data_IF_261767324838
#
_entry.id   IF_261767324838
#
_cell.length_a   1.000
_cell.length_b   1.000
_cell.length_c   1.000
_cell.angle_alpha   90.00
_cell.angle_beta   90.00
_cell.angle_gamma   90.00
#
_symmetry.space_group_name_H-M   'P 1'
#
loop_
_entity.id
_entity.type
_entity.pdbx_description
1 polymer ?
#
# COMPACT_ATOMS: atom_id res chain seq x y z
N UNK A 1 5.98 3.27 19.54
CA UNK A 1 4.69 3.87 19.22
C UNK A 1 3.90 3.50 20.12
N UNK A 2 3.38 4.33 20.55
CA UNK A 2 2.08 4.06 21.83
C UNK A 2 0.69 3.67 21.28
N UNK A 3 0.05 2.23 21.60
CA UNK A 3 -1.43 2.60 21.39
C UNK A 3 -2.36 3.35 22.19
N UNK A 4 -3.30 4.44 22.15
CA UNK A 4 -4.06 4.90 23.26
C UNK A 4 -5.13 3.79 23.72
N UNK A 5 -4.89 3.70 24.97
CA UNK A 5 -5.97 2.29 25.54
C UNK A 5 -7.13 2.97 26.17
N UNK A 6 -7.57 3.92 25.80
CA UNK A 6 -9.29 4.51 25.25
C UNK A 6 -9.59 3.94 23.81
N UNK A 7 -8.65 4.17 22.51
CA UNK A 7 -8.88 3.67 21.55
C UNK A 7 -8.86 2.30 20.94
N UNK A 8 -8.39 1.13 22.27
CA UNK A 8 -8.23 -0.19 22.29
C UNK A 8 -9.40 -0.46 23.19
N UNK A 9 -9.96 0.08 23.90
CA UNK A 9 -11.26 -0.30 24.66
C UNK A 9 -12.33 0.12 23.79
N UNK A 10 -12.96 1.41 23.10
CA UNK A 10 -13.53 1.20 22.54
C UNK A 10 -13.45 0.52 21.27
N UNK A 11 -11.69 -0.02 20.73
CA UNK A 11 -12.62 -1.05 20.05
C UNK A 11 -12.63 -2.43 20.09
N UNK A 12 -12.00 -2.59 21.67
CA UNK A 12 -13.26 -4.10 22.06
C UNK A 12 -14.62 -4.10 22.73
N UNK A 13 -14.96 -2.53 22.77
CA UNK A 13 -16.49 -2.18 22.97
C UNK A 13 -17.26 -2.66 21.58
N UNK A 14 -16.76 -2.48 20.52
CA UNK A 14 -17.03 -2.46 18.95
C UNK A 14 -17.06 -3.53 18.57
N UNK A 15 -16.21 -4.57 19.04
CA UNK A 15 -16.17 -5.93 18.41
C UNK A 15 -16.53 -7.20 19.58
N UNK A 16 -17.53 -6.62 20.59
CA UNK A 16 -17.85 -7.40 21.43
C UNK A 16 -19.06 -8.06 21.36
N UNK A 17 -20.24 -7.62 20.38
CA UNK A 17 -21.41 -8.05 19.36
C UNK A 17 -20.66 -9.35 18.96
N UNK A 18 -21.15 -10.54 19.23
CA UNK A 18 -20.81 -11.74 18.71
C UNK A 18 -21.71 -11.88 16.59
N UNK A 19 -21.15 -12.42 16.22
CA UNK A 19 -21.84 -12.58 14.44
C UNK A 19 -21.80 -11.25 13.72
N UNK A 20 -21.10 -10.10 13.86
CA UNK A 20 -20.90 -9.18 12.83
C UNK A 20 -20.77 -9.01 12.05
N UNK A 21 -21.16 -8.83 10.53
CA UNK A 21 -20.67 -8.16 9.09
C UNK A 21 -19.73 -7.06 9.43
N UNK A 22 -18.39 -7.93 9.10
CA UNK A 22 -17.46 -7.12 9.11
C UNK A 22 -17.05 -6.85 7.75
N UNK A 23 -16.53 -5.96 7.11
CA UNK A 23 -15.60 -5.41 5.63
C UNK A 23 -14.50 -4.78 6.11
N UNK A 24 -13.47 -5.74 5.11
CA UNK A 24 -12.32 -4.94 5.29
C UNK A 24 -12.07 -4.31 3.89
N UNK A 25 -11.73 -3.00 3.67
CA UNK A 25 -11.47 -2.31 2.42
C UNK A 25 -9.97 -2.02 2.66
N UNK A 26 -9.12 -1.95 1.21
CA UNK A 26 -8.19 -1.18 1.44
C UNK A 26 -7.69 -0.61 -0.25
N UNK A 27 -6.88 0.41 -0.36
CA UNK A 27 -6.08 1.56 -1.30
C UNK A 27 -6.52 0.75 -2.66
N UNK A 28 -6.97 1.76 -4.17
CA UNK A 28 -6.85 1.30 -5.27
C UNK A 28 -5.44 0.46 -5.98
N UNK A 29 -4.95 -0.43 -6.22
CA UNK A 29 -3.96 -0.77 -6.31
C UNK A 29 -3.37 -1.22 -5.09
N UNK A 30 -3.73 -1.90 -4.53
CA UNK A 30 -2.89 -2.64 -3.38
C UNK A 30 -1.52 -3.47 -3.24
N UNK A 31 -0.99 -3.46 -2.52
CA UNK A 31 -0.01 -3.90 -2.21
C UNK A 31 0.39 -4.49 -1.21
N UNK A 32 1.35 -5.04 -1.04
CA UNK A 32 1.92 -6.05 0.04
C UNK A 32 1.36 -5.33 1.90
N UNK A 33 1.69 -4.05 1.70
CA UNK A 33 1.07 -3.80 3.27
C UNK A 33 -0.82 -4.20 3.41
N UNK A 34 -1.79 -3.53 2.21
CA UNK A 34 -2.93 -3.75 1.94
C UNK A 34 -3.45 -4.73 1.63
N UNK A 35 -2.99 -5.98 1.28
CA UNK A 35 -3.17 -7.00 1.42
C UNK A 35 -3.08 -7.66 2.44
N UNK A 36 -1.62 -7.25 3.11
CA UNK A 36 -0.91 -8.34 4.04
C UNK A 36 -1.86 -7.91 5.48
N UNK A 37 -2.15 -6.51 5.60
CA UNK A 37 -2.81 -6.45 6.69
C UNK A 37 -4.17 -6.54 7.18
N UNK A 38 -4.62 -6.43 5.80
CA UNK A 38 -6.23 -7.09 5.69
C UNK A 38 -6.81 -8.38 5.79
N UNK A 39 -5.73 -9.03 5.35
CA UNK A 39 -5.51 -11.02 5.66
C UNK A 39 -5.26 -11.42 7.14
N UNK A 40 -4.56 -10.32 7.62
CA UNK A 40 -4.16 -10.71 8.90
C UNK A 40 -5.25 -10.88 10.08
N UNK A 41 -5.47 -9.50 9.96
CA UNK A 41 -7.16 -8.74 11.04
C UNK A 41 -7.86 -9.13 10.23
N UNK A 42 -8.36 -9.67 8.93
CA UNK A 42 -9.66 -10.25 9.16
C UNK A 42 -9.39 -11.72 9.65
N UNK A 43 -8.19 -12.89 9.49
CA UNK A 43 -8.37 -14.02 10.34
C UNK A 43 -8.34 -13.59 12.14
N UNK A 44 -7.37 -12.61 12.75
CA UNK A 44 -8.08 -11.59 13.70
C UNK A 44 -9.33 -12.06 14.38
N UNK A 45 -10.07 -11.17 13.39
CA UNK A 45 -11.18 -10.79 13.71
C UNK A 45 -12.86 -12.50 13.26
N UNK A 46 -11.96 -12.90 12.56
CA UNK A 46 -13.01 -14.58 12.41
C UNK A 46 -12.39 -15.41 13.75
N UNK A 47 -11.30 -15.35 14.04
CA UNK A 47 -11.64 -15.98 15.17
C UNK A 47 -12.06 -15.92 16.10
N UNK A 48 -12.68 -14.59 16.44
CA UNK A 48 -13.46 -13.95 17.69
C UNK A 48 -15.16 -14.29 16.86
N UNK A 49 -15.27 -15.02 15.79
CA UNK A 49 -16.93 -15.32 15.82
C UNK A 49 -17.27 -14.25 14.12
N UNK A 50 -16.83 -13.79 14.09
CA UNK A 50 -17.51 -12.65 13.06
C UNK A 50 -17.26 -13.31 11.71
N UNK A 51 -18.44 -12.95 10.70
CA UNK A 51 -18.38 -13.03 9.45
C UNK A 51 -17.49 -12.33 8.17
N UNK A 52 -16.46 -12.59 7.69
CA UNK A 52 -15.16 -11.38 7.56
C UNK A 52 -14.88 -11.40 6.17
N UNK A 53 -15.38 -10.43 5.17
CA UNK A 53 -15.15 -10.18 4.26
C UNK A 53 -14.39 -9.51 3.52
N UNK A 54 -13.15 -9.44 2.75
CA UNK A 54 -11.65 -8.36 2.41
C UNK A 54 -12.61 -8.35 0.91
N UNK A 55 -12.09 -6.65 0.76
CA UNK A 55 -12.63 -6.11 -0.82
C UNK A 55 -11.95 -5.31 -0.78
N UNK A 56 -10.89 -5.23 -2.38
CA UNK A 56 -10.34 -4.31 -2.79
C UNK A 56 -10.79 -3.94 -3.66
N UNK A 57 -10.04 -2.57 -4.61
CA UNK A 57 -11.01 -2.27 -5.51
C UNK A 57 -10.43 -2.51 -7.22
N UNK A 58 -9.03 -3.00 -7.01
CA UNK A 58 -8.54 -3.98 -8.49
C UNK A 58 -7.92 -5.02 -7.78
N UNK A 59 -7.83 -5.56 -8.72
CA UNK A 59 -6.36 -6.76 -8.55
C UNK A 59 -4.91 -6.35 -8.19
N UNK A 60 -4.44 -7.06 -7.18
CA UNK A 60 -3.42 -6.81 -6.17
C UNK A 60 -2.54 -7.74 -7.05
N UNK A 61 -0.74 -7.45 -7.01
CA UNK A 61 0.53 -7.98 -7.67
C UNK A 61 0.14 -9.56 -7.98
N UNK A 62 0.37 -10.18 -9.06
CA UNK A 62 0.53 -11.75 -9.31
C UNK A 62 1.22 -12.34 -8.53
N UNK A 63 2.52 -11.27 -7.75
CA UNK A 63 3.07 -12.13 -6.85
C UNK A 63 3.14 -12.36 -4.85
N UNK A 64 1.62 -11.66 -4.81
CA UNK A 64 0.90 -12.20 -4.09
C UNK A 64 0.42 -13.52 -3.80
N UNK A 65 -0.30 -13.88 -4.93
CA UNK A 65 -0.86 -14.83 -5.32
C UNK A 65 -0.88 -16.07 -4.52
N UNK A 66 0.24 -16.17 -3.58
CA UNK A 66 0.80 -17.43 -3.15
C UNK A 66 -0.26 -17.40 -1.33
N UNK A 67 -0.31 -15.96 -1.21
CA UNK A 67 -0.93 -15.74 0.56
C UNK A 67 -2.05 -16.89 0.53
N UNK A 68 -2.15 -17.37 1.95
CA UNK A 68 -3.57 -18.12 2.19
C UNK A 68 -4.21 -17.14 2.38
N UNK A 69 -5.69 -17.43 2.07
CA UNK A 69 -6.41 -16.81 2.18
C UNK A 69 -7.03 -15.34 1.18
N UNK A 70 -5.57 -15.07 0.05
CA UNK A 70 -5.86 -14.45 -0.94
C UNK A 70 -7.26 -14.42 -1.90
N UNK A 71 -7.45 -15.91 -2.64
CA UNK A 71 -8.22 -16.62 -2.97
C UNK A 71 -9.84 -15.96 -2.35
N UNK A 72 -9.97 -15.83 -1.16
CA UNK A 72 -11.46 -15.11 -0.87
C UNK A 72 -11.56 -13.52 -0.78
N UNK A 73 -10.18 -12.72 -1.57
CA UNK A 73 -10.51 -11.40 -1.44
C UNK A 73 -11.13 -11.38 -2.40
N UNK A 74 -12.17 -10.31 -2.35
CA UNK A 74 -13.34 -9.69 -3.52
C UNK A 74 -12.76 -8.74 -4.21
N UNK A 75 -12.60 -8.82 -5.64
CA UNK A 75 -11.91 -7.70 -6.23
C UNK A 75 -12.85 -7.02 -7.28
N UNK A 76 -13.30 -5.87 -6.79
CA UNK A 76 -14.41 -4.85 -6.74
C UNK A 76 -14.69 -5.18 -8.15
N UNK A 77 -13.32 -4.85 -8.90
CA UNK A 77 -13.74 -4.40 -10.80
C UNK A 77 -14.26 -5.69 -11.49
N UNK A 78 -13.72 -6.80 -10.75
CA UNK A 78 -14.18 -8.02 -11.74
C UNK A 78 -15.48 -8.82 -10.68
N UNK A 79 -15.92 -8.21 -10.01
CA UNK A 79 -16.94 -9.28 -8.73
C UNK A 79 -18.39 -9.07 -9.47
N UNK A 80 -18.52 -9.64 -10.78
CA UNK A 80 -20.05 -9.56 -11.44
C UNK A 80 -21.26 -9.92 -10.42
N UNK A 81 -21.19 -10.83 -9.86
CA UNK A 81 -22.03 -11.67 -8.87
C UNK A 81 -22.52 -9.78 -7.87
N UNK A 82 -21.36 -9.06 -7.46
CA UNK A 82 -21.83 -7.83 -6.60
C UNK A 82 -22.01 -8.52 -5.28
N UNK A 83 -21.02 -9.24 -4.77
CA UNK A 83 -20.29 -10.09 -3.61
C UNK A 83 -19.88 -8.69 -2.65
N UNK A 84 -19.19 -8.12 -3.26
CA UNK A 84 -18.74 -6.77 -2.62
C UNK A 84 -19.65 -5.45 -2.43
N UNK A 85 -20.54 -4.93 -3.18
CA UNK A 85 -21.12 -4.14 -3.09
C UNK A 85 -22.50 -4.47 -2.05
N UNK A 86 -22.97 -5.97 -1.77
CA UNK A 86 -24.14 -6.97 -0.84
C UNK A 86 -23.29 -6.51 0.27
N UNK A 87 -21.94 -7.32 0.65
CA UNK A 87 -21.09 -7.17 1.65
C UNK A 87 -20.97 -6.19 2.68
N UNK A 88 -20.80 -4.55 1.68
CA UNK A 88 -20.26 -3.40 2.44
C UNK A 88 -21.94 -3.17 2.56
N UNK A 89 -23.22 -3.12 2.06
CA UNK A 89 -24.37 -3.10 2.30
C UNK A 89 -24.88 -3.57 3.38
N UNK A 90 -24.24 -4.80 3.88
CA UNK A 90 -25.06 -5.26 4.89
C UNK A 90 -23.55 -5.13 6.35
N UNK A 91 -22.53 -4.48 5.99
CA UNK A 91 -21.74 -4.20 7.18
C UNK A 91 -22.37 -3.63 8.18
N UNK A 92 -22.24 -4.62 9.17
CA UNK A 92 -22.00 -3.62 10.61
C UNK A 92 -20.73 -2.61 11.15
N UNK A 93 -19.63 -3.14 10.42
CA UNK A 93 -18.60 -2.34 10.50
C UNK A 93 -17.31 -2.40 9.43
N UNK A 94 -16.88 -1.74 8.96
CA UNK A 94 -15.92 -1.52 7.94
C UNK A 94 -14.91 -0.81 8.34
N UNK A 95 -13.95 -1.76 8.27
CA UNK A 95 -12.47 -1.27 8.31
C UNK A 95 -11.78 -0.77 7.44
N UNK A 96 -11.51 0.61 7.37
CA UNK A 96 -10.41 1.06 6.31
C UNK A 96 -8.61 0.82 6.90
N UNK A 97 -8.40 -0.11 5.71
CA UNK A 97 -6.92 -0.47 6.19
C UNK A 97 -6.30 0.05 4.86
N UNK A 98 -4.94 0.71 5.44
CA UNK A 98 -3.31 1.16 4.78
C UNK A 98 -4.21 2.39 3.50
N UNK A 99 -4.99 2.97 4.30
CA UNK A 99 -5.01 4.79 3.22
C UNK A 99 -6.08 5.67 4.08
N UNK A 100 -5.91 6.40 3.97
CA UNK A 100 -5.89 8.07 4.57
C UNK A 100 -7.45 8.66 4.47
N UNK A 101 -7.52 8.45 3.50
CA UNK A 101 -8.84 8.98 2.59
C UNK A 101 -9.82 8.08 1.58
N UNK A 102 -10.98 8.18 1.67
CA UNK A 102 -12.12 7.38 0.99
C UNK A 102 -11.62 7.66 -0.53
N UNK A 103 -11.29 8.59 -0.95
CA UNK A 103 -11.17 9.07 -2.35
C UNK A 103 -9.80 7.95 -3.08
N UNK A 104 -8.62 7.78 -1.63
CA UNK A 104 -8.28 6.30 -2.62
C UNK A 104 -8.81 4.81 -2.70
N UNK A 105 -10.17 4.93 -2.77
CA UNK A 105 -10.77 3.62 -2.77
C UNK A 105 -11.34 3.62 -3.98
N UNK A 106 -11.41 4.95 -5.20
CA UNK A 106 -11.94 5.65 -6.74
C UNK A 106 -13.44 4.69 -6.71
N UNK A 107 -12.97 3.47 -7.49
CA UNK A 107 -14.29 3.04 -7.93
C UNK A 107 -15.16 2.17 -7.07
N UNK A 108 -14.73 2.08 -6.11
CA UNK A 108 -14.89 1.75 -4.56
C UNK A 108 -16.34 2.57 -3.80
N UNK A 109 -15.45 3.76 -3.83
CA UNK A 109 -16.05 4.88 -3.21
C UNK A 109 -17.15 5.18 -2.67
N UNK A 110 -18.06 5.48 -3.77
CA UNK A 110 -19.59 5.53 -3.68
C UNK A 110 -20.19 4.49 -3.21
N UNK A 111 -20.04 3.18 -3.47
CA UNK A 111 -20.30 1.99 -2.81
C UNK A 111 -19.98 1.92 -1.02
N UNK A 112 -18.98 2.43 -0.86
CA UNK A 112 -18.43 2.59 0.83
C UNK A 112 -19.44 3.85 1.21
N UNK A 113 -19.30 4.95 0.20
CA UNK A 113 -20.33 5.78 0.87
C UNK A 113 -21.54 6.26 1.11
N UNK A 114 -22.42 4.97 0.64
CA UNK A 114 -23.57 4.61 0.60
C UNK A 114 -24.50 3.79 1.81
N UNK A 115 -23.21 3.25 1.87
CA UNK A 115 -23.47 2.53 3.65
C UNK A 115 -23.21 3.82 4.79
N UNK A 116 -24.48 4.51 5.46
CA UNK A 116 -24.58 5.18 6.15
C UNK A 116 -24.99 4.50 8.06
N UNK A 117 -24.60 3.44 8.13
CA UNK A 117 -25.09 3.14 9.32
C UNK A 117 -23.71 1.77 9.73
N UNK A 118 -23.26 1.65 8.82
CA UNK A 118 -21.86 0.99 9.35
C UNK A 118 -20.88 1.76 10.28
N UNK A 119 -20.19 1.09 11.16
CA UNK A 119 -19.14 2.23 11.83
C UNK A 119 -17.78 2.13 11.15
N UNK A 120 -17.02 3.25 11.20
CA UNK A 120 -16.04 2.91 10.33
C UNK A 120 -14.65 3.12 11.28
N UNK A 121 -13.93 2.23 10.46
CA UNK A 121 -12.50 2.15 11.56
C UNK A 121 -11.51 2.59 10.37
N UNK A 122 -10.94 3.32 11.08
CA UNK A 122 -9.70 3.33 10.15
C UNK A 122 -8.31 2.80 10.74
N UNK A 123 -7.49 2.14 10.33
CA UNK A 123 -6.22 1.72 10.43
C UNK A 123 -5.66 1.85 9.61
N UNK A 124 -4.00 3.23 9.62
CA UNK A 124 -3.69 3.58 8.33
C UNK A 124 -2.28 4.18 9.14
N UNK A 125 -1.11 3.96 8.57
CA UNK A 125 0.11 4.77 8.33
C UNK A 125 0.28 6.04 7.69
N UNK A 126 -0.81 6.49 6.62
CA UNK A 126 0.00 7.89 5.77
C UNK A 126 -1.03 9.24 6.69
N UNK A 127 0.38 9.86 6.01
CA UNK A 127 0.18 11.44 7.24
C UNK A 127 -1.49 12.09 6.26
N UNK A 128 -2.21 12.70 7.08
CA UNK A 128 -3.24 13.66 6.70
C UNK A 128 -4.38 13.22 6.25
N UNK A 129 -4.83 11.94 7.46
CA UNK A 129 -6.27 11.21 7.14
C UNK A 129 -7.28 12.28 7.17
N UNK A 130 -8.68 11.30 6.45
CA UNK A 130 -9.66 12.74 6.53
C UNK A 130 -10.24 12.42 8.00
N UNK A 131 -11.24 13.17 8.28
CA UNK A 131 -12.55 13.00 8.89
C UNK A 131 -13.64 12.17 8.43
N UNK A 132 -14.29 11.64 9.54
CA UNK A 132 -15.62 10.88 9.21
C UNK A 132 -15.06 9.19 9.75
N UNK A 133 -14.02 9.33 10.57
CA UNK A 133 -14.36 7.65 10.87
C UNK A 133 -14.29 8.06 12.27
N UNK A 134 -15.24 6.45 12.99
CA UNK A 134 -15.47 6.77 14.34
C UNK A 134 -14.61 6.37 15.02
N UNK A 135 -13.74 5.18 14.77
CA UNK A 135 -12.17 5.12 15.28
C UNK A 135 -11.51 5.15 14.25
N UNK A 136 -9.85 5.79 14.64
CA UNK A 136 -9.03 5.76 14.06
C UNK A 136 -7.95 5.73 14.98
N UNK A 137 -7.00 4.49 14.07
CA UNK A 137 -5.56 4.56 14.67
C UNK A 137 -4.80 4.58 13.20
N UNK A 138 -4.43 5.91 13.48
CA UNK A 138 -4.16 6.97 12.56
C UNK A 138 -2.22 7.05 12.88
N UNK A 139 -1.60 6.18 12.71
CA UNK A 139 0.01 6.44 13.04
C UNK A 139 1.34 6.63 12.02
N UNK A 140 1.28 7.80 11.37
CA UNK A 140 2.02 8.08 10.44
C UNK A 140 3.65 7.86 10.76
N UNK A 141 4.29 7.22 11.73
CA UNK A 141 5.51 7.02 11.84
C UNK A 141 5.73 5.71 12.34
N UNK A 142 4.64 4.87 12.01
CA UNK A 142 4.49 3.81 12.01
C UNK A 142 5.39 3.28 10.54
N UNK A 143 5.93 2.13 10.44
CA UNK A 143 6.64 1.35 9.26
C UNK A 143 6.17 0.92 8.46
N UNK A 144 4.69 0.73 8.90
CA UNK A 144 3.61 -0.17 8.02
C UNK A 144 2.11 0.08 8.03
N UNK A 145 0.87 -0.14 8.03
CA UNK A 145 -0.26 -0.57 8.49
C UNK A 145 -0.04 -2.35 8.86
N UNK A 146 0.83 -3.19 8.54
CA UNK A 146 0.89 -4.29 8.86
C UNK A 146 1.59 -4.51 10.26
N UNK A 147 2.04 -3.43 10.75
CA UNK A 147 2.87 -3.17 12.03
C UNK A 147 2.00 -3.04 13.03
N UNK A 148 1.41 -1.94 12.52
CA UNK A 148 -0.38 -1.45 13.29
C UNK A 148 -0.80 -2.21 13.54
N UNK A 149 -1.50 -3.00 12.56
CA UNK A 149 -2.53 -4.28 12.88
C UNK A 149 -1.77 -5.40 13.86
N UNK A 150 -0.74 -5.83 13.58
CA UNK A 150 0.37 -6.55 14.55
C UNK A 150 0.10 -6.04 15.66
N UNK A 151 0.71 -4.41 16.55
CA UNK A 151 0.36 -4.27 17.39
C UNK A 151 -0.92 -4.05 18.09
N UNK A 152 -2.27 -3.95 17.59
CA UNK A 152 -3.54 -4.02 18.07
C UNK A 152 -4.16 -5.01 18.39
N UNK A 153 -3.44 -6.44 17.75
CA UNK A 153 -3.73 -7.43 17.75
C UNK A 153 -3.15 -8.50 19.29
N UNK A 154 -1.57 -8.20 19.22
CA UNK A 154 -0.59 -7.82 20.24
C UNK A 154 -1.42 -7.43 21.85
N UNK A 155 -1.46 -5.98 21.70
CA UNK A 155 -2.24 -5.39 22.58
C UNK A 155 -3.72 -5.80 22.96
N UNK A 156 -4.60 -6.18 21.86
CA UNK A 156 -6.08 -6.51 22.58
C UNK A 156 -6.00 -8.41 22.91
N UNK A 157 -4.91 -9.57 22.79
CA UNK A 157 -5.27 -10.63 22.71
C UNK A 157 -3.96 -11.35 22.98
N UNK A 158 -2.64 -10.16 22.99
CA UNK A 158 -1.56 -10.94 22.99
C UNK A 158 -0.82 -11.52 21.91
N UNK A 159 0.39 -12.01 22.11
CA UNK A 159 1.44 -11.62 21.01
C UNK A 159 1.28 -13.32 20.82
N UNK A 160 0.66 -14.41 21.70
CA UNK A 160 0.70 -15.78 21.41
C UNK A 160 -0.99 -15.81 20.42
N UNK A 161 -1.59 -14.70 20.27
CA UNK A 161 -2.52 -14.92 19.28
C UNK A 161 -2.18 -15.15 17.79
N UNK A 162 -1.22 -14.36 17.41
CA UNK A 162 -0.35 -14.40 16.02
C UNK A 162 0.03 -15.70 15.84
N UNK A 163 -1.51 -16.06 14.73
CA UNK A 163 -1.03 -17.59 14.07
C UNK A 163 -0.15 -17.63 12.98
N UNK A 164 0.58 -18.26 12.65
CA UNK A 164 1.52 -18.33 11.36
C UNK A 164 1.14 -17.85 9.67
N UNK A 165 -0.48 -18.08 9.95
CA UNK A 165 -1.26 -17.15 8.47
C UNK A 165 -1.11 -15.83 8.85
N UNK A 166 -1.32 -15.26 10.28
CA UNK A 166 -1.58 -13.84 10.55
C UNK A 166 -0.09 -13.00 10.24
N UNK A 167 1.30 -14.37 10.82
CA UNK A 167 2.51 -13.58 10.98
C UNK A 167 2.94 -13.86 9.49
N UNK A 168 2.73 -14.73 8.34
CA UNK A 168 2.83 -14.84 7.10
C UNK A 168 2.95 -13.29 6.47
N UNK A 169 1.56 -13.14 6.48
CA UNK A 169 0.42 -11.81 6.30
C UNK A 169 0.92 -10.28 6.31
N UNK A 170 0.96 -10.15 7.81
CA UNK A 170 2.16 -9.29 8.43
C UNK A 170 3.61 -9.05 8.30
N UNK A 171 4.12 -9.96 8.21
CA UNK A 171 5.42 -9.89 7.73
C UNK A 171 5.57 -9.38 6.16
N UNK A 172 4.99 -9.98 5.28
CA UNK A 172 4.65 -9.41 3.74
C UNK A 172 4.66 -7.89 3.93
N UNK A 173 3.88 -7.15 4.27
CA UNK A 173 3.40 -5.90 4.54
C UNK A 173 4.29 -5.51 4.92
N UNK A 174 5.39 -5.72 6.16
CA UNK A 174 6.20 -5.06 6.92
C UNK A 174 7.21 -5.08 5.94
N UNK A 175 8.28 -6.34 5.63
CA UNK A 175 9.03 -6.26 4.59
C UNK A 175 8.42 -5.59 2.81
N UNK A 176 7.77 -5.53 2.90
CA UNK A 176 7.24 -4.41 1.55
C UNK A 176 7.47 -3.31 1.59
N UNK A 177 6.92 -2.84 2.77
CA UNK A 177 6.92 -1.36 2.92
C UNK A 177 8.15 -0.94 3.70
N UNK A 178 8.69 -1.17 4.26
CA UNK A 178 10.18 -0.61 4.81
C UNK A 178 10.88 -1.60 3.32
N UNK A 179 10.84 -1.39 2.44
CA UNK A 179 11.81 -1.59 1.35
C UNK A 179 12.65 -2.80 1.33
N UNK A 180 12.45 -4.06 2.14
CA UNK A 180 13.23 -5.15 2.67
C UNK A 180 13.94 -4.75 4.12
N UNK A 181 13.68 -3.77 4.73
CA UNK A 181 13.87 -3.22 6.50
C UNK A 181 15.00 -2.25 5.81
N UNK A 182 15.13 -1.16 4.46
CA UNK A 182 16.14 -0.45 4.28
C UNK A 182 15.68 1.05 4.22
N UNK A 183 14.42 1.70 4.55
CA UNK A 183 13.36 2.38 4.20
C UNK A 183 13.73 2.69 5.96
N UNK A 184 12.87 4.34 6.60
CA UNK A 184 12.93 5.18 7.51
C UNK A 184 11.66 3.86 8.61
N UNK A 185 11.76 4.56 9.35
CA UNK A 185 10.94 3.85 10.96
C UNK A 185 11.25 2.74 11.18
N UNK A 186 12.07 2.21 11.15
CA UNK A 186 12.97 0.80 12.16
C UNK A 186 13.11 0.85 13.19
N UNK A 187 12.22 0.79 14.14
CA UNK A 187 12.29 0.26 15.27
C UNK A 187 12.59 -0.63 16.26
N UNK A 188 13.10 -0.30 17.20
CA UNK A 188 13.09 -1.83 17.79
C UNK A 188 12.17 -2.37 18.29
N UNK A 189 10.83 -1.67 18.66
CA UNK A 189 9.58 -2.07 18.62
C UNK A 189 9.19 -3.22 17.23
N UNK A 190 9.68 -2.65 16.10
CA UNK A 190 9.24 -3.42 14.68
C UNK A 190 9.90 -5.02 14.85
N UNK A 191 11.42 -4.81 15.05
CA UNK A 191 12.02 -5.58 15.33
C UNK A 191 11.80 -7.01 16.32
N UNK A 192 11.16 -6.46 17.33
CA UNK A 192 10.44 -7.59 18.46
C UNK A 192 9.53 -8.05 17.82
N UNK A 193 8.19 -7.44 16.80
CA UNK A 193 7.47 -7.62 16.44
C UNK A 193 7.44 -8.75 15.11
N UNK A 194 9.03 -8.28 14.68
CA UNK A 194 9.23 -9.36 13.48
C UNK A 194 10.09 -11.03 14.10
N UNK A 195 10.23 -10.08 15.26
CA UNK A 195 10.99 -11.88 16.28
C UNK A 195 9.63 -12.58 16.83
N UNK A 196 8.73 -12.15 16.72
CA UNK A 196 7.37 -12.85 17.36
C UNK A 196 6.73 -13.91 16.38
N UNK A 197 6.75 -12.66 14.96
CA UNK A 197 6.15 -13.47 13.77
C UNK A 197 6.93 -14.34 13.22
N UNK A 198 8.33 -14.63 13.11
CA UNK A 198 9.67 -15.53 12.89
C UNK A 198 9.09 -16.68 14.02
N UNK A 199 8.91 -16.24 15.39
CA UNK A 199 9.06 -17.43 16.52
C UNK A 199 7.29 -18.28 15.73
N UNK A 200 7.00 -18.08 15.11
CA UNK A 200 5.31 -18.45 14.27
C UNK A 200 5.67 -20.00 13.59
N UNK A 201 7.60 -19.57 13.22
CA UNK A 201 7.57 -20.73 12.24
C UNK A 201 7.26 -20.34 10.89
N UNK A 202 7.20 -19.32 10.61
CA UNK A 202 7.47 -18.76 8.99
C UNK A 202 8.77 -18.51 8.40
N UNK A 203 8.52 -18.78 7.15
CA UNK A 203 9.94 -18.72 6.86
C UNK A 203 10.52 -17.76 5.70
N UNK A 204 11.46 -16.91 6.55
CA UNK A 204 11.24 -15.83 5.58
C UNK A 204 12.17 -16.22 4.33
N UNK A 205 13.17 -16.96 4.27
CA UNK A 205 13.34 -16.97 2.53
C UNK A 205 12.58 -17.73 1.66
N UNK A 206 11.15 -18.04 1.64
CA UNK A 206 10.22 -18.70 1.17
C UNK A 206 9.61 -17.31 0.71
N UNK A 207 9.46 -16.63 1.34
CA UNK A 207 8.36 -15.36 1.75
C UNK A 207 9.24 -14.30 0.83
N UNK A 208 9.99 -13.97 0.93
CA UNK A 208 11.21 -13.56 0.10
C UNK A 208 11.38 -13.67 -1.69
N UNK A 209 11.20 -15.17 -1.38
CA UNK A 209 11.69 -16.01 -3.01
C UNK A 209 10.05 -15.53 -3.37
N UNK A 210 9.57 -15.90 -3.04
CA UNK A 210 7.57 -15.92 -3.14
C UNK A 210 7.59 -14.17 -4.14
N UNK A 211 8.42 -12.71 -3.05
CA UNK A 211 7.58 -11.74 -3.66
C UNK A 211 8.61 -11.15 -4.62
N UNK A 212 9.97 -11.50 -4.50
CA UNK A 212 10.83 -10.82 -4.94
C UNK A 212 11.76 -11.54 -6.14
N UNK A 213 11.62 -12.80 -5.90
CA UNK A 213 12.02 -14.09 -6.97
C UNK A 213 11.11 -14.89 -7.85
N UNK A 214 10.03 -14.37 -7.67
CA UNK A 214 9.13 -14.96 -8.42
C UNK A 214 8.70 -13.95 -9.48
N UNK A 215 9.47 -13.51 -10.21
CA UNK A 215 9.12 -12.36 -11.32
C UNK A 215 9.39 -13.51 -12.93
N UNK A 216 8.49 -12.66 -13.53
CA UNK A 216 8.60 -13.28 -14.97
C UNK A 216 9.36 -12.78 -15.59
N UNK A 217 9.84 -13.47 -17.16
CA UNK A 217 11.06 -13.42 -17.84
C UNK A 217 10.29 -11.78 -18.71
N UNK A 218 9.17 -11.70 -18.89
CA UNK A 218 8.91 -10.21 -19.15
C UNK A 218 8.97 -9.35 -18.03
N UNK A 219 8.86 -8.78 -16.99
CA UNK A 219 9.29 -8.24 -16.24
C UNK A 219 10.93 -7.93 -15.97
N UNK A 220 11.98 -9.25 -16.04
CA UNK A 220 12.97 -9.02 -15.81
C UNK A 220 13.45 -8.15 -17.55
N UNK A 221 12.89 -8.54 -18.57
CA UNK A 221 13.55 -8.20 -20.02
C UNK A 221 12.42 -6.32 -19.92
N UNK A 222 11.45 -6.44 -19.61
CA UNK A 222 10.98 -4.82 -18.96
C UNK A 222 12.09 -3.66 -18.16
N UNK A 223 12.55 -4.23 -17.23
CA UNK A 223 12.78 -3.82 -16.49
C UNK A 223 14.27 -3.66 -16.64
N UNK A 224 14.96 -4.37 -18.03
CA UNK A 224 16.41 -3.73 -18.37
C UNK A 224 16.46 -2.79 -19.55
N UNK A 225 14.80 -2.95 -20.14
CA UNK A 225 14.60 -1.75 -20.97
C UNK A 225 14.44 -0.52 -20.40
N UNK A 226 13.67 -0.67 -19.49
CA UNK A 226 13.31 0.72 -18.47
C UNK A 226 14.95 1.48 -18.30
N UNK A 227 15.64 1.10 -17.94
CA UNK A 227 16.97 1.01 -17.38
C UNK A 227 17.75 1.66 -18.67
N UNK A 228 17.90 0.56 -19.14
CA UNK A 228 18.48 0.96 -20.00
C UNK A 228 18.80 1.94 -21.68
N UNK A 229 17.30 2.03 -21.59
CA UNK A 229 16.54 2.90 -22.91
C UNK A 229 15.44 4.16 -22.48
N UNK A 230 15.25 3.77 -21.08
CA UNK A 230 13.72 4.86 -20.81
C UNK A 230 14.16 5.48 -19.83
N UNK A 231 15.71 5.21 -19.03
CA UNK A 231 15.86 6.32 -18.21
C UNK A 231 16.87 7.57 -18.46
N UNK A 232 16.53 8.79 -18.04
CA UNK A 232 16.64 9.54 -18.62
C UNK A 232 17.28 10.15 -17.05
N UNK A 233 18.59 10.95 -17.27
CA UNK A 233 19.33 11.88 -15.58
C UNK A 233 18.92 12.93 -16.19
N UNK A 234 18.55 13.56 -15.32
CA UNK A 234 18.70 15.52 -15.09
C UNK A 234 18.87 16.51 -14.51
N UNK A 235 19.20 17.05 -14.04
CA UNK A 235 19.38 18.90 -12.97
C UNK A 235 20.96 17.72 -12.70
N UNK A 236 22.14 17.92 -13.10
CA UNK A 236 23.12 17.78 -12.69
C UNK A 236 23.77 16.32 -12.49
N UNK A 237 22.70 15.41 -12.77
CA UNK A 237 22.76 13.85 -11.90
C UNK A 237 22.38 13.58 -10.67
N UNK A 238 21.40 14.60 -10.61
CA UNK A 238 20.65 14.34 -9.16
C UNK A 238 19.20 13.93 -8.96
N UNK A 239 18.54 13.74 -10.57
CA UNK A 239 17.02 13.66 -11.17
C UNK A 239 17.08 12.47 -11.97
N UNK A 240 16.60 11.34 -11.76
CA UNK A 240 16.13 10.28 -12.98
C UNK A 240 14.86 10.17 -13.36
N UNK A 241 13.88 10.11 -14.36
CA UNK A 241 13.22 9.18 -14.89
C UNK A 241 13.23 8.18 -15.52
N UNK A 242 12.03 7.47 -15.92
CA UNK A 242 11.92 6.38 -16.86
C UNK A 242 10.03 6.82 -17.19
N UNK A 243 9.87 6.05 -18.55
CA UNK A 243 8.43 6.35 -19.15
C UNK A 243 8.36 5.04 -20.04
N UNK A 244 7.43 4.01 -19.78
CA UNK A 244 6.92 3.41 -20.60
C UNK A 244 5.74 3.72 -21.34
N UNK A 245 5.09 3.53 -22.50
CA UNK A 245 4.12 3.07 -22.94
C UNK A 245 3.45 1.97 -22.98
N UNK A 246 1.82 2.16 -23.27
CA UNK A 246 1.52 0.63 -23.46
C UNK A 246 1.96 -0.22 -24.65
N UNK A 247 2.49 0.40 -25.37
CA UNK A 247 2.87 -0.79 -26.54
C UNK A 247 4.12 -1.12 -25.93
N UNK A 248 4.75 -0.51 -25.29
CA UNK A 248 6.10 -1.17 -24.96
C UNK A 248 5.81 -2.23 -23.87
N UNK A 249 4.97 -1.51 -22.55
CA UNK A 249 4.37 -2.37 -21.94
C UNK A 249 3.64 -3.52 -22.55
N UNK A 250 2.97 -3.55 -23.34
CA UNK A 250 2.43 -4.98 -24.07
C UNK A 250 3.63 -5.28 -24.54
N UNK A 251 4.76 -4.96 -25.22
CA UNK A 251 5.80 -5.67 -26.31
C UNK A 251 6.30 -6.98 -24.82
N UNK A 252 6.66 -6.53 -23.41
CA UNK A 252 7.42 -7.75 -23.16
C UNK A 252 5.85 -7.80 -21.53
N UNK A 253 4.79 -8.19 -22.61
CA UNK A 253 3.34 -9.19 -21.28
C UNK A 253 3.33 -8.09 -20.05
N UNK A 254 3.59 -7.24 -19.92
CA UNK A 254 3.20 -6.36 -18.63
C UNK A 254 2.42 -6.86 -18.08
N UNK A 255 2.36 -7.20 -16.86
CA UNK A 255 1.30 -7.97 -15.80
C UNK A 255 1.20 -6.54 -14.43
N UNK A 256 0.10 -6.51 -13.99
CA UNK A 256 -0.24 -5.88 -12.59
C UNK A 256 1.13 -6.23 -11.47
N UNK A 257 1.80 -5.06 -11.23
CA UNK A 257 3.00 -5.16 -9.97
C UNK A 257 4.07 -5.57 -10.54
N UNK A 258 4.30 -5.81 -12.26
CA UNK A 258 5.81 -5.49 -12.62
C UNK A 258 6.60 -4.53 -12.62
N UNK A 259 5.98 -3.81 -12.81
CA UNK A 259 6.74 -1.97 -12.33
C UNK A 259 7.09 -1.36 -11.01
N UNK A 260 6.45 -2.55 -9.83
CA UNK A 260 7.23 -2.34 -8.43
C UNK A 260 8.75 -2.31 -8.37
N UNK A 261 9.22 -1.24 -7.37
CA UNK A 261 10.36 -1.48 -7.68
C UNK A 261 11.01 -0.82 -8.42
N UNK A 262 10.75 -0.76 -9.73
CA UNK A 262 11.43 -0.12 -10.72
C UNK A 262 12.05 1.72 -10.98
N UNK A 263 10.90 2.32 -10.25
CA UNK A 263 11.11 3.40 -9.27
C UNK A 263 12.50 3.90 -8.87
N UNK A 264 12.56 2.81 -7.71
CA UNK A 264 13.96 2.44 -6.71
C UNK A 264 15.06 2.49 -7.25
N UNK A 265 15.40 2.11 -8.40
CA UNK A 265 16.25 1.52 -8.80
C UNK A 265 17.60 2.89 -9.09
N UNK A 266 17.19 3.52 -9.55
CA UNK A 266 17.88 5.18 -10.05
C UNK A 266 18.23 5.27 -9.06
N UNK A 267 17.61 5.50 -7.67
CA UNK A 267 18.09 5.72 -6.07
C UNK A 267 19.31 5.30 -5.91
N UNK A 268 19.70 4.21 -6.58
CA UNK A 268 21.26 3.21 -6.31
C UNK A 268 22.23 3.95 -6.64
N UNK A 269 22.15 4.95 -7.88
CA UNK A 269 22.74 5.71 -8.15
C UNK A 269 23.02 7.04 -6.87
N UNK A 270 24.65 6.85 -6.80
CA UNK A 270 24.83 7.66 -6.11
C UNK A 270 24.84 9.03 -5.47
N UNK A 271 24.48 9.43 -6.76
CA UNK A 271 24.35 11.10 -6.62
C UNK A 271 22.72 11.54 -6.67
N UNK A 272 22.10 10.61 -6.79
CA UNK A 272 20.45 10.63 -6.96
C UNK A 272 20.23 10.58 -5.87
N UNK A 273 18.87 12.06 -6.08
CA UNK A 273 18.37 12.39 -5.07
C UNK A 273 16.57 12.13 -5.33
N UNK A 274 16.07 12.39 -6.28
CA UNK A 274 14.84 11.85 -6.89
C UNK A 274 14.68 10.86 -7.79
N UNK A 275 13.71 10.08 -7.95
CA UNK A 275 13.57 8.91 -9.28
C UNK A 275 11.87 9.46 -9.55
N UNK A 276 11.17 9.16 -10.86
CA UNK A 276 10.42 9.28 -10.71
C UNK A 276 10.24 8.35 -11.95
N UNK A 277 8.55 7.30 -12.05
CA UNK A 277 8.38 6.59 -13.36
C UNK A 277 6.81 6.87 -13.98
N UNK A 278 7.09 6.55 -14.84
CA UNK A 278 5.58 7.26 -15.71
C UNK A 278 4.86 6.19 -16.38
N UNK A 279 3.88 5.60 -15.79
CA UNK A 279 3.01 4.41 -16.94
C UNK A 279 2.18 4.84 -17.70
N UNK A 280 2.11 4.92 -19.06
CA UNK A 280 0.81 5.38 -19.84
C UNK A 280 0.23 4.42 -20.10
N UNK A 281 -1.06 4.38 -19.36
CA UNK A 281 -2.73 4.04 -19.07
C UNK A 281 -3.77 4.48 -20.58
N UNK A 282 -4.65 3.76 -20.90
CA UNK A 282 -5.48 4.27 -21.53
C UNK A 282 -5.97 5.71 -21.23
N UNK A 283 -6.42 5.82 -20.16
CA UNK A 283 -6.81 7.34 -19.60
C UNK A 283 -6.37 8.29 -19.14
N UNK A 284 -5.01 7.65 -18.45
CA UNK A 284 -3.95 8.83 -17.52
C UNK A 284 -2.52 7.84 -17.62
N UNK A 285 -1.75 8.86 -17.35
CA UNK A 285 -0.12 8.36 -16.80
C UNK A 285 -0.05 8.28 -15.29
N UNK A 286 -0.08 6.76 -14.91
CA UNK A 286 0.37 6.64 -13.40
C UNK A 286 1.60 7.00 -13.83
N UNK A 287 1.79 8.17 -12.14
CA UNK A 287 3.21 8.52 -11.57
C UNK A 287 3.62 7.95 -10.36
N UNK A 288 4.75 7.62 -10.21
CA UNK A 288 5.02 7.07 -8.94
C UNK A 288 6.60 7.95 -8.52
N UNK A 289 6.57 8.43 -7.45
CA UNK A 289 8.05 8.78 -7.22
C UNK A 289 8.58 8.54 -6.14
N UNK A 290 9.83 9.02 -5.93
CA UNK A 290 10.87 8.60 -4.65
C UNK A 290 11.71 9.34 -4.88
N UNK A 291 12.31 9.69 -3.51
CA UNK A 291 13.82 10.55 -3.20
C UNK A 291 14.10 10.07 -1.96
N UNK A 292 15.57 10.42 -1.41
CA UNK A 292 16.47 10.75 0.13
C UNK A 292 15.97 11.89 0.02
N UNK A 293 16.54 11.89 1.54
CA UNK A 293 16.64 13.13 2.18
C UNK A 293 15.36 14.32 2.53
N UNK A 294 16.04 15.14 2.51
CA UNK A 294 14.92 16.48 2.46
C UNK A 294 13.66 16.88 0.71
N UNK A 295 13.93 16.03 0.05
CA UNK A 295 13.36 15.93 -0.98
C UNK A 295 12.03 15.33 -0.71
N UNK A 296 11.06 16.25 -0.62
CA UNK A 296 9.80 15.83 -0.33
C UNK A 296 8.42 15.61 -1.47
N UNK A 297 8.69 14.57 -2.12
CA UNK A 297 8.01 14.19 -3.49
C UNK A 297 6.12 14.15 -2.77
N UNK A 298 6.14 13.75 -1.79
CA UNK A 298 4.45 14.08 -1.68
C UNK A 298 3.67 15.93 -1.41
N UNK A 299 4.65 16.13 -1.52
CA UNK A 299 4.29 18.01 -1.91
C UNK A 299 4.08 18.08 -3.43
N UNK A 300 5.18 17.44 -4.07
CA UNK A 300 5.15 17.28 -5.47
C UNK A 300 3.77 16.61 -6.25
N UNK A 301 3.97 15.75 -6.12
CA UNK A 301 2.82 14.58 -5.95
C UNK A 301 1.08 15.19 -6.02
N UNK A 302 1.07 15.88 -5.15
CA UNK A 302 -0.44 16.50 -4.64
C UNK A 302 -0.37 18.03 -5.25
N UNK A 303 0.74 18.78 -5.65
CA UNK A 303 0.59 19.81 -7.11
C UNK A 303 0.35 19.60 -8.13
N UNK A 304 1.25 18.81 -8.56
CA UNK A 304 1.03 18.44 -9.85
C UNK A 304 0.35 16.84 -10.67
N UNK A 305 0.09 16.27 -9.78
CA UNK A 305 -0.20 14.83 -9.99
C UNK A 305 -1.47 14.19 -9.40
N UNK A 306 -2.24 15.27 -9.00
CA UNK A 306 -3.51 14.59 -8.28
C UNK A 306 -3.13 13.35 -7.36
N UNK A 307 -2.32 13.34 -6.69
CA UNK A 307 -2.20 12.61 -5.89
C UNK A 307 -1.39 12.54 -4.76
N UNK A 308 -0.50 11.92 -4.03
CA UNK A 308 -0.06 11.88 -2.40
C UNK A 308 0.36 10.78 -1.93
N UNK A 309 1.49 10.39 -0.88
CA UNK A 309 1.92 9.47 -0.10
C UNK A 309 2.67 10.32 0.82
N UNK A 310 3.78 9.39 1.00
CA UNK A 310 4.75 10.08 2.01
C UNK A 310 5.84 10.38 1.65
N UNK A 311 6.85 11.66 2.67
CA UNK A 311 7.48 12.05 1.77
C UNK A 311 8.67 12.18 1.25
N UNK A 312 8.98 10.43 1.06
CA UNK A 312 9.68 10.43 0.09
C UNK A 312 9.51 9.05 -0.49
N UNK A 313 8.06 8.85 -0.43
CA UNK A 313 7.36 7.92 -1.77
C UNK A 313 5.99 8.49 -1.77
N UNK A 314 6.01 9.06 -2.80
CA UNK A 314 4.46 9.14 -3.21
C UNK A 314 3.90 8.85 -4.84
N UNK A 315 2.83 8.94 -5.19
CA UNK A 315 2.35 8.37 -6.37
C UNK A 315 0.99 9.42 -6.99
N UNK A 316 0.90 9.43 -7.87
CA UNK A 316 -0.38 10.16 -8.65
C UNK A 316 -1.10 10.21 -10.13
N UNK A 317 -1.69 10.35 -10.55
CA UNK A 317 -1.87 10.39 -12.16
C UNK A 317 -2.18 11.59 -13.34
N UNK A 318 -1.42 11.90 -14.11
CA UNK A 318 -1.43 12.81 -15.18
C UNK A 318 -2.53 12.32 -15.84
N UNK A 319 -3.19 13.48 -16.21
CA UNK A 319 -4.55 12.94 -17.49
C UNK A 319 -4.05 14.28 -18.68
N UNK A 320 -2.90 14.49 -18.88
CA UNK A 320 -2.22 15.26 -20.02
C UNK A 320 -1.27 13.97 -20.86
N UNK A 321 -0.81 14.82 -22.00
CA UNK A 321 0.48 13.83 -22.93
C UNK A 321 1.29 13.28 -21.81
N UNK A 322 2.24 12.33 -22.22
CA UNK A 322 3.59 11.73 -21.64
C UNK A 322 4.27 13.08 -21.94
N UNK A 323 4.43 13.83 -22.83
CA UNK A 323 5.39 14.71 -22.93
C UNK A 323 4.63 16.22 -22.26
N UNK A 324 3.93 16.31 -21.96
CA UNK A 324 3.55 17.58 -21.12
C UNK A 324 3.58 16.91 -19.35
N UNK A 325 3.34 15.71 -19.24
CA UNK A 325 3.42 15.14 -18.42
C UNK A 325 5.30 15.15 -17.54
N UNK A 326 5.53 14.66 -18.72
CA UNK A 326 7.46 14.44 -18.18
C UNK A 326 7.78 16.37 -18.38
N UNK A 327 7.78 17.10 -18.98
CA UNK A 327 7.58 18.55 -18.90
C UNK A 327 7.89 19.29 -17.15
N UNK A 328 6.82 19.01 -16.47
CA UNK A 328 6.76 19.13 -15.08
C UNK A 328 8.11 18.64 -13.88
N UNK A 329 8.66 17.62 -14.61
CA UNK A 329 10.08 17.17 -13.76
C UNK A 329 10.54 18.12 -14.26
N UNK A 330 10.91 19.12 -15.24
CA UNK A 330 12.32 19.41 -15.62
C UNK A 330 11.83 20.88 -14.82
N UNK A 331 10.71 21.24 -14.27
CA UNK A 331 10.20 22.44 -13.30
C UNK A 331 10.44 22.17 -12.27
N UNK A 332 10.81 21.10 -11.93
CA UNK A 332 10.84 21.10 -10.61
C UNK A 332 12.74 21.00 -10.12
N UNK A 333 13.27 22.00 -9.72
CA UNK A 333 14.58 22.30 -9.46
C UNK A 333 14.87 21.82 -7.58
N UNK A 334 15.63 20.67 -7.53
CA UNK A 334 15.49 20.59 -5.82
C UNK A 334 15.42 21.42 -4.96
N UNK A 335 16.06 22.59 -5.39
CA UNK A 335 16.28 23.64 -4.48
C UNK A 335 15.28 24.36 -4.44
N UNK A 336 14.19 24.55 -5.63
CA UNK A 336 13.21 25.10 -5.45
C UNK A 336 12.01 24.14 -4.55
N UNK A 337 12.05 23.11 -4.25
CA UNK A 337 11.10 22.42 -3.19
C UNK A 337 11.35 22.59 -1.80
N UNK A 338 12.46 23.26 -1.42
CA UNK A 338 13.06 23.38 -0.13
C UNK A 338 12.56 25.04 0.50
N UNK A 339 11.91 25.46 -0.65
CA UNK A 339 11.23 27.15 -0.38
C UNK A 339 9.75 27.41 -0.57
N UNK A 340 9.01 26.23 -0.55
CA UNK A 340 7.59 25.51 -0.30
C UNK A 340 7.39 25.29 0.88
N UNK A 341 8.11 25.29 1.76
CA UNK A 341 7.88 24.99 3.03
C UNK A 341 7.79 26.27 3.76
#
# INVERSE_FOLDING_TARGET
MELSKERLERLRELLAPAHQQIVIVSHTNPDGDAVGSSLAWAEALRSMGHEVTCVVPNKYPYFLDWMQGIEEVVVFKNDTEGRAARAIAEADILFCLDFNAVSRLEILSETIGANTTARRVLIDHHLSPDEGFDLSFSHPDSSSTCFLVYSIVEALFGAQAVTRRMAEALYVGIMTDTGNFAYSFLTPELFRAVAVLVGTGISIPDIHNNVYNAYTEGRARLFGYAINRKMEIIQDGTVAYMSLLENEMRRFQFQQGDSEGFVNYALTVKKMKMSAMFLAHRKFIRVSLRSRGDVDVNLFARKYFSGGGHKNAAGGKSFVSMQETLSLIHISEPTRLRRIS
#
